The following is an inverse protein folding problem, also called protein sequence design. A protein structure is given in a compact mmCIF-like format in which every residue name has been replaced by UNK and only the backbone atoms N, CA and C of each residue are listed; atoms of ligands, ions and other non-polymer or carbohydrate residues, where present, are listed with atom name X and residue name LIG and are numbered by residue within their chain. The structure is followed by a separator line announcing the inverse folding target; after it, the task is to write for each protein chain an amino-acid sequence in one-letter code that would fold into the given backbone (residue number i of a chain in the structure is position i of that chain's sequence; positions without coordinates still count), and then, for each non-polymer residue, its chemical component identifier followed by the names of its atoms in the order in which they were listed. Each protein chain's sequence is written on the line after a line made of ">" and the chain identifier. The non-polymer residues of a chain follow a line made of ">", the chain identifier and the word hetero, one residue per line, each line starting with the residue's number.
data_IF_630253294774
#
_entry.id   IF_630253294774
#
_cell.length_a   1.000
_cell.length_b   1.000
_cell.length_c   1.000
_cell.angle_alpha   90.00
_cell.angle_beta   90.00
_cell.angle_gamma   90.00
#
_symmetry.space_group_name_H-M   'P 1'
#
loop_
_entity.id
_entity.type
_entity.pdbx_description
1 polymer ?
#
# COMPACT_ATOMS: atom_id res chain seq x y z
N UNK A 1 14.24 7.22 47.22
CA UNK A 1 14.66 7.41 46.30
C UNK A 1 15.95 7.60 45.29
N UNK A 2 16.85 6.73 44.52
CA UNK A 2 18.22 7.19 44.14
C UNK A 2 17.20 7.73 42.67
N UNK A 3 17.94 8.77 42.15
CA UNK A 3 17.64 9.06 40.80
C UNK A 3 17.90 8.46 39.91
N UNK A 4 17.54 7.67 38.71
CA UNK A 4 18.42 7.18 37.69
C UNK A 4 19.21 8.05 36.63
N UNK A 5 20.00 7.40 36.34
CA UNK A 5 21.00 7.96 35.70
C UNK A 5 20.37 8.50 34.67
N UNK A 6 21.19 9.75 34.46
CA UNK A 6 21.14 10.60 32.96
C UNK A 6 21.88 10.24 31.83
N UNK A 7 21.10 9.30 30.88
CA UNK A 7 22.14 9.01 29.12
C UNK A 7 23.13 9.57 28.57
N UNK A 8 23.58 10.82 29.36
CA UNK A 8 24.90 11.04 29.31
C UNK A 8 26.04 10.56 29.95
N UNK A 9 25.63 8.96 30.84
CA UNK A 9 26.47 7.83 31.24
C UNK A 9 26.46 6.65 30.41
N UNK A 10 25.69 6.48 29.81
CA UNK A 10 26.07 5.38 28.51
C UNK A 10 27.22 5.57 27.95
N UNK A 11 27.87 4.61 27.90
CA UNK A 11 28.95 3.72 27.40
C UNK A 11 28.64 4.01 26.07
N UNK A 12 29.64 4.17 24.81
CA UNK A 12 29.57 4.00 23.55
C UNK A 12 28.80 2.55 23.12
N UNK A 13 29.36 1.49 23.50
CA UNK A 13 29.36 0.40 23.09
C UNK A 13 27.41 0.14 23.99
N UNK A 14 27.08 0.43 25.22
CA UNK A 14 25.96 0.38 25.82
C UNK A 14 24.64 1.03 24.52
N UNK A 15 25.11 2.31 24.27
CA UNK A 15 24.32 3.07 23.21
C UNK A 15 24.10 2.37 22.01
N UNK A 16 25.15 1.75 21.36
CA UNK A 16 24.95 0.40 19.99
C UNK A 16 23.94 -0.78 20.48
N UNK A 17 24.15 -1.11 21.82
CA UNK A 17 23.28 -2.27 22.28
C UNK A 17 22.13 -2.22 22.06
N UNK A 18 21.52 -0.63 22.52
CA UNK A 18 20.10 -0.63 22.91
C UNK A 18 19.82 0.07 21.55
N UNK A 19 20.57 0.56 20.59
CA UNK A 19 20.19 0.82 19.32
C UNK A 19 19.76 -0.76 18.54
N UNK A 20 20.33 -1.60 18.21
CA UNK A 20 20.22 -2.74 17.39
C UNK A 20 19.61 -3.50 18.34
N UNK A 21 19.10 -4.34 19.52
CA UNK A 21 18.08 -3.90 20.38
C UNK A 21 16.58 -3.83 19.92
N UNK A 22 16.63 -2.13 20.38
CA UNK A 22 15.28 -2.05 20.15
C UNK A 22 15.54 -1.94 18.40
N UNK A 23 15.77 -1.55 17.47
CA UNK A 23 15.63 -2.35 15.98
C UNK A 23 15.34 -3.71 15.96
N UNK A 24 15.71 -4.53 17.04
CA UNK A 24 15.61 -5.83 16.69
C UNK A 24 14.05 -6.36 16.95
N UNK A 25 13.04 -5.21 18.19
CA UNK A 25 12.33 -5.54 18.09
C UNK A 25 11.71 -5.04 19.79
N UNK A 26 12.68 -4.76 20.88
CA UNK A 26 12.64 -4.65 22.15
C UNK A 26 11.92 -3.25 22.31
N UNK A 27 11.03 -3.40 23.38
CA UNK A 27 10.35 -1.90 23.58
C UNK A 27 11.29 -0.57 24.59
N UNK A 28 11.06 0.11 24.66
CA UNK A 28 12.48 1.34 25.12
C UNK A 28 11.75 0.63 26.66
N UNK A 29 10.50 0.07 27.26
CA UNK A 29 10.46 0.26 28.62
C UNK A 29 11.49 -1.30 29.00
N UNK A 30 11.28 -2.25 28.07
CA UNK A 30 12.36 -3.50 28.74
C UNK A 30 13.80 -3.54 28.37
N UNK A 31 13.88 -2.31 27.18
CA UNK A 31 15.52 -1.75 27.52
C UNK A 31 15.86 -0.57 28.60
N UNK A 32 14.77 -0.16 29.28
CA UNK A 32 14.87 0.64 30.05
C UNK A 32 15.16 -0.06 31.72
N UNK A 33 14.36 -1.79 31.98
CA UNK A 33 14.43 -2.14 33.00
C UNK A 33 16.33 -2.99 32.67
N UNK A 34 16.18 -3.32 31.64
CA UNK A 34 17.51 -4.03 31.48
C UNK A 34 18.84 -3.24 31.16
N UNK A 35 18.84 -2.12 30.93
CA UNK A 35 20.11 -1.03 30.65
C UNK A 35 19.52 -0.46 32.66
N UNK A 36 18.96 -0.04 33.29
CA UNK A 36 18.22 0.32 34.14
C UNK A 36 18.63 1.99 34.28
N UNK A 37 17.48 2.67 33.23
CA UNK A 37 17.33 4.07 32.40
C UNK A 37 15.87 4.51 32.47
N UNK A 38 16.02 5.39 32.67
CA UNK A 38 14.48 5.89 32.22
C UNK A 38 13.89 5.71 30.70
N UNK A 39 12.22 5.22 31.18
CA UNK A 39 11.93 4.58 29.64
C UNK A 39 12.01 6.16 28.39
N UNK A 40 11.31 6.74 29.19
CA UNK A 40 11.39 8.36 28.50
C UNK A 40 12.88 8.89 27.75
N UNK A 41 13.83 8.60 28.90
CA UNK A 41 14.91 9.19 28.10
C UNK A 41 15.69 8.48 27.10
N UNK A 42 15.26 6.95 26.70
CA UNK A 42 15.76 6.23 26.25
C UNK A 42 14.87 6.27 25.26
N UNK A 43 13.38 6.51 24.93
CA UNK A 43 12.54 6.95 23.94
C UNK A 43 13.35 7.88 22.92
N UNK A 44 13.98 9.23 23.42
CA UNK A 44 14.61 10.20 23.22
C UNK A 44 15.55 10.02 22.65
N UNK A 45 16.80 9.12 23.04
CA UNK A 45 17.66 8.63 22.40
C UNK A 45 17.56 7.62 21.41
N UNK A 46 16.58 6.62 21.27
CA UNK A 46 16.14 6.01 19.90
C UNK A 46 15.60 6.87 19.00
N UNK A 47 15.06 7.78 19.48
CA UNK A 47 14.46 8.46 18.61
C UNK A 47 15.16 9.66 17.78
N UNK A 48 16.22 9.96 18.43
CA UNK A 48 17.46 11.03 17.96
C UNK A 48 18.52 10.11 16.85
N UNK A 49 18.52 8.85 17.26
CA UNK A 49 19.65 8.06 16.72
C UNK A 49 19.16 6.64 15.54
N UNK A 50 18.13 6.72 16.00
CA UNK A 50 17.14 5.27 15.12
C UNK A 50 17.51 6.13 13.64
N UNK A 51 17.44 5.24 12.81
CA UNK A 51 17.09 5.89 11.02
C UNK A 51 15.47 6.37 10.97
N UNK A 52 15.73 6.94 9.71
CA UNK A 52 14.72 7.68 9.62
C UNK A 52 13.16 7.02 9.31
N UNK A 53 12.16 7.22 9.82
CA UNK A 53 11.26 5.91 9.88
C UNK A 53 11.30 4.56 10.59
N UNK A 54 12.16 4.27 11.52
CA UNK A 54 12.11 3.04 12.10
C UNK A 54 11.85 3.17 13.74
N UNK A 55 11.72 4.27 13.70
CA UNK A 55 11.29 4.73 15.50
C UNK A 55 10.02 4.44 15.34
N UNK A 56 9.38 3.51 16.29
CA UNK A 56 8.26 2.74 16.21
C UNK A 56 7.42 3.52 17.31
N UNK A 57 8.30 4.19 18.68
CA UNK A 57 7.09 4.61 19.80
C UNK A 57 7.94 4.07 21.24
N UNK A 58 8.28 4.53 22.13
CA UNK A 58 8.23 4.06 23.08
C UNK A 58 7.91 2.81 23.42
N UNK A 59 6.77 2.71 23.77
CA UNK A 59 6.07 1.64 24.18
C UNK A 59 5.61 0.78 23.15
N UNK A 60 5.74 0.89 22.11
CA UNK A 60 5.51 -0.11 21.04
C UNK A 60 7.16 -1.48 20.89
N UNK A 61 6.46 -2.67 21.11
CA UNK A 61 7.04 -3.47 20.97
C UNK A 61 6.51 -4.00 19.66
N UNK A 62 8.06 -4.28 18.73
CA UNK A 62 7.62 -5.05 17.70
C UNK A 62 7.48 -6.22 17.50
N UNK A 63 6.85 -6.89 16.30
CA UNK A 63 6.77 -8.17 15.88
C UNK A 63 8.07 -8.41 15.36
N UNK A 64 8.69 -9.35 15.61
CA UNK A 64 9.79 -9.34 14.93
C UNK A 64 9.66 -10.01 13.70
N UNK A 65 10.68 -10.05 12.85
CA UNK A 65 10.51 -10.37 11.50
C UNK A 65 9.94 -12.20 11.05
N UNK A 66 10.91 -12.62 12.31
CA UNK A 66 10.45 -14.37 12.82
C UNK A 66 8.92 -14.70 12.97
N UNK A 67 8.38 -13.90 14.10
CA UNK A 67 7.07 -13.80 14.72
C UNK A 67 5.91 -13.14 13.79
N UNK A 68 6.39 -12.15 12.68
CA UNK A 68 5.47 -12.23 11.61
C UNK A 68 5.76 -12.98 10.77
N UNK A 69 6.50 -13.89 10.05
CA UNK A 69 6.46 -15.10 9.45
C UNK A 69 6.33 -16.42 9.84
N UNK A 70 5.91 -16.19 11.62
CA UNK A 70 5.66 -17.62 12.20
C UNK A 70 3.89 -17.19 11.94
N UNK A 71 3.36 -15.92 12.50
CA UNK A 71 2.35 -15.47 12.13
C UNK A 71 1.43 -15.86 10.69
N UNK A 72 2.53 -15.62 9.60
CA UNK A 72 1.67 -15.76 8.15
C UNK A 72 1.97 -17.20 8.06
N UNK A 73 2.30 -17.81 8.46
CA UNK A 73 2.48 -19.49 8.32
C UNK A 73 1.27 -20.21 9.26
N UNK A 74 1.08 -19.86 10.24
CA UNK A 74 -0.07 -20.31 11.47
C UNK A 74 -1.80 -19.65 10.47
N UNK A 75 -1.63 -18.25 9.99
CA UNK A 75 -2.87 -18.15 9.13
C UNK A 75 -2.47 -18.69 8.20
N UNK A 76 -1.90 -19.43 7.30
CA UNK A 76 -1.98 -20.14 5.67
C UNK A 76 -2.61 -21.49 6.84
N UNK A 77 -2.08 -22.24 7.27
CA UNK A 77 -2.84 -23.17 8.43
C UNK A 77 -4.54 -22.80 8.73
N UNK A 78 -4.97 -21.75 8.60
CA UNK A 78 -6.57 -21.70 8.82
C UNK A 78 -6.16 -20.94 10.30
N UNK A 79 -5.69 -20.51 11.26
CA UNK A 79 -6.03 -20.65 12.43
C UNK A 79 -6.39 -18.57 13.10
N UNK A 80 -7.39 -18.92 13.52
CA UNK A 80 -7.56 -17.46 13.46
C UNK A 80 -6.40 -16.46 14.23
N UNK A 81 -6.93 -15.34 13.94
CA UNK A 81 -5.96 -14.11 14.31
C UNK A 81 -6.16 -14.18 16.19
N UNK A 82 -7.00 -14.13 16.49
CA UNK A 82 -7.28 -14.50 17.86
C UNK A 82 -6.32 -15.05 18.40
N UNK A 83 -6.10 -16.24 18.19
CA UNK A 83 -5.85 -17.72 18.30
C UNK A 83 -4.13 -17.48 18.50
N UNK A 84 -3.98 -16.68 16.77
CA UNK A 84 -2.56 -16.61 17.24
C UNK A 84 -1.81 -15.73 17.85
N UNK A 85 -2.64 -14.51 17.83
CA UNK A 85 -2.26 -13.36 18.89
C UNK A 85 -1.58 -13.79 20.63
N UNK A 86 -2.85 -14.70 20.71
CA UNK A 86 -2.39 -15.84 22.23
C UNK A 86 -1.09 -16.49 22.23
N UNK A 87 -0.87 -17.61 21.10
CA UNK A 87 0.53 -18.56 21.12
C UNK A 87 1.64 -17.64 20.89
N UNK A 88 1.57 -16.66 19.99
CA UNK A 88 2.54 -15.23 20.25
C UNK A 88 3.08 -14.32 21.21
N UNK A 89 1.66 -14.74 22.39
CA UNK A 89 2.04 -13.08 22.91
C UNK A 89 1.85 -12.03 22.89
N UNK A 90 1.31 -11.60 21.88
CA UNK A 90 1.02 -10.10 20.77
C UNK A 90 -0.19 -9.88 20.83
N UNK A 91 -0.38 -8.59 21.32
CA UNK A 91 -1.93 -8.13 20.66
C UNK A 91 -2.32 -8.36 19.72
N UNK A 92 -3.68 -8.56 18.98
CA UNK A 92 -4.58 -8.82 17.74
C UNK A 92 -4.24 -7.47 16.96
N UNK A 93 -4.03 -6.24 17.78
CA UNK A 93 -3.67 -5.19 17.12
C UNK A 93 -2.35 -4.89 16.17
N UNK A 94 -1.38 -5.32 17.25
CA UNK A 94 0.02 -5.50 17.00
C UNK A 94 0.16 -6.76 15.70
N UNK A 95 -0.72 -8.06 15.98
CA UNK A 95 -0.15 -8.65 14.55
C UNK A 95 -1.15 -8.36 13.12
N UNK A 96 -2.19 -7.65 13.45
CA UNK A 96 -3.04 -7.02 12.58
C UNK A 96 -1.80 -6.11 11.85
N UNK A 97 -1.58 -5.48 12.16
CA UNK A 97 0.20 -4.42 11.87
C UNK A 97 1.18 -4.98 11.50
N UNK A 98 1.75 -6.31 11.97
CA UNK A 98 2.29 -6.64 11.35
C UNK A 98 2.22 -7.54 10.24
N UNK A 99 1.40 -8.15 9.94
CA UNK A 99 0.88 -8.82 9.12
C UNK A 99 0.17 -7.97 7.39
N UNK A 100 0.34 -6.82 8.03
CA UNK A 100 -0.17 -5.55 6.98
C UNK A 100 1.02 -5.22 6.45
N UNK A 101 2.38 -4.61 7.39
CA UNK A 101 3.39 -4.40 6.72
C UNK A 101 4.24 -5.46 6.02
N UNK A 102 4.08 -6.33 6.19
CA UNK A 102 4.82 -7.93 5.41
C UNK A 102 4.47 -8.14 4.20
N UNK A 103 3.09 -7.78 4.25
CA UNK A 103 2.11 -7.86 2.97
C UNK A 103 2.50 -6.63 1.92
N UNK A 104 2.47 -5.65 2.40
CA UNK A 104 3.53 -4.37 2.02
C UNK A 104 4.43 -4.36 1.28
N UNK A 105 5.61 -5.06 2.09
CA UNK A 105 6.66 -4.69 1.72
C UNK A 105 6.81 -6.54 1.00
N UNK A 106 6.26 -7.30 1.04
CA UNK A 106 6.23 -8.61 0.19
C UNK A 106 6.28 -7.93 -1.24
N UNK A 107 4.66 -7.37 -1.37
CA UNK A 107 4.19 -6.80 -3.03
C UNK A 107 5.08 -5.45 -3.10
N UNK A 108 5.74 -4.66 -2.29
CA UNK A 108 7.32 -3.88 -2.95
C UNK A 108 8.13 -4.25 -3.37
N UNK A 109 8.77 -5.60 -2.72
CA UNK A 109 10.04 -6.60 -3.29
C UNK A 109 9.95 -7.34 -4.08
N UNK A 110 8.15 -8.00 -4.59
CA UNK A 110 7.94 -8.63 -5.49
C UNK A 110 7.34 -7.99 -6.94
N UNK A 111 7.72 -6.83 -7.25
CA UNK A 111 7.85 -6.21 -8.59
C UNK A 111 8.79 -7.36 -9.21
N UNK A 112 7.80 -7.86 -10.43
CA UNK A 112 8.10 -8.66 -11.74
C UNK A 112 9.46 -8.02 -11.94
N UNK A 113 10.66 -8.73 -12.37
CA UNK A 113 11.94 -7.80 -12.40
C UNK A 113 11.18 -7.19 -14.59
N UNK A 114 12.48 -6.16 -14.56
CA UNK A 114 11.56 -5.48 -15.43
C UNK A 114 12.07 -5.91 -16.76
N UNK A 115 12.94 -7.20 -17.29
CA UNK A 115 13.10 -7.45 -18.30
C UNK A 115 11.81 -8.71 -18.63
N UNK A 116 11.52 -9.42 -16.91
CA UNK A 116 10.44 -10.46 -17.28
C UNK A 116 8.97 -10.01 -17.85
N UNK A 117 8.82 -8.75 -17.19
CA UNK A 117 7.73 -7.82 -17.31
C UNK A 117 7.69 -7.48 -19.13
N UNK A 118 9.16 -6.82 -19.48
CA UNK A 118 9.01 -6.84 -20.80
C UNK A 118 8.56 -7.95 -21.92
N UNK A 119 9.32 -8.94 -21.37
CA UNK A 119 9.04 -10.37 -22.25
C UNK A 119 7.65 -10.83 -22.23
N UNK A 120 6.76 -10.50 -21.19
CA UNK A 120 5.59 -10.73 -21.38
C UNK A 120 4.64 -10.06 -21.65
N UNK A 121 5.15 -8.31 -22.04
CA UNK A 121 4.12 -7.53 -22.67
C UNK A 121 4.49 -7.71 -24.43
N UNK A 122 5.88 -8.47 -24.47
CA UNK A 122 6.26 -8.39 -26.27
C UNK A 122 5.39 -9.79 -26.94
N UNK A 123 5.32 -10.93 -26.01
CA UNK A 123 4.56 -11.82 -25.81
C UNK A 123 2.50 -11.74 -25.89
N UNK A 124 2.15 -10.58 -25.01
CA UNK A 124 1.08 -10.10 -25.40
C UNK A 124 1.06 -9.27 -26.89
N UNK A 125 1.82 -8.46 -27.15
CA UNK A 125 2.03 -7.77 -28.61
C UNK A 125 1.89 -9.01 -29.84
N UNK A 126 2.45 -9.97 -29.68
CA UNK A 126 2.27 -11.03 -30.59
C UNK A 126 1.10 -11.93 -30.35
N UNK A 127 0.32 -11.62 -29.90
CA UNK A 127 -1.31 -12.38 -29.87
C UNK A 127 -2.22 -11.76 -29.94
N UNK A 128 -1.42 -10.09 -30.55
CA UNK A 128 -2.75 -9.07 -30.79
C UNK A 128 -3.34 -8.70 -29.75
N UNK A 129 -3.01 -8.64 -28.23
CA UNK A 129 -3.90 -8.43 -27.40
C UNK A 129 -3.78 -6.50 -27.42
N UNK A 130 -4.63 -6.00 -26.62
CA UNK A 130 -4.64 -4.86 -26.42
C UNK A 130 -4.08 -4.23 -25.37
N UNK A 131 -3.60 -3.16 -25.20
CA UNK A 131 -2.53 -2.56 -23.96
C UNK A 131 -3.59 -2.83 -22.59
N UNK A 132 -4.89 -2.35 -22.81
CA UNK A 132 -6.10 -2.66 -21.63
C UNK A 132 -5.43 -4.23 -21.42
N UNK A 133 -5.72 -5.23 -21.92
CA UNK A 133 -5.84 -6.64 -21.72
C UNK A 133 -4.31 -6.98 -21.15
N UNK A 134 -3.14 -7.02 -21.80
CA UNK A 134 -1.98 -7.12 -21.06
C UNK A 134 -2.04 -6.68 -20.00
N UNK A 135 -2.28 -5.02 -19.47
CA UNK A 135 -2.48 -4.53 -18.23
C UNK A 135 -3.41 -5.30 -17.16
N UNK A 136 -4.51 -5.46 -17.61
CA UNK A 136 -5.34 -6.89 -16.69
C UNK A 136 -4.56 -8.03 -16.47
N UNK A 137 -3.53 -8.25 -17.25
CA UNK A 137 -3.30 -9.77 -16.92
C UNK A 137 -2.05 -9.76 -16.06
N UNK A 138 -1.17 -8.72 -16.48
CA UNK A 138 -0.26 -8.14 -15.93
C UNK A 138 -0.58 -8.19 -14.36
N UNK A 139 -1.60 -7.12 -13.86
CA UNK A 139 -1.89 -6.40 -12.88
C UNK A 139 -1.41 -5.21 -12.54
N UNK A 140 -1.32 -4.64 -13.70
CA UNK A 140 -0.06 -3.37 -14.11
C UNK A 140 -1.19 -2.62 -14.30
N UNK A 141 -0.99 -1.25 -14.50
CA UNK A 141 -1.81 0.01 -15.18
C UNK A 141 -1.68 0.44 -16.49
N UNK A 142 -2.63 0.97 -17.06
CA UNK A 142 -2.39 0.58 -18.70
C UNK A 142 -1.20 1.90 -19.07
N UNK A 143 -0.87 3.01 -18.62
CA UNK A 143 -0.16 3.96 -18.57
C UNK A 143 1.03 3.64 -18.54
N UNK A 144 1.43 2.52 -17.51
CA UNK A 144 2.71 1.96 -17.29
C UNK A 144 2.82 1.06 -18.49
N UNK A 145 1.98 0.37 -19.02
CA UNK A 145 2.44 -0.86 -19.85
C UNK A 145 2.85 -0.07 -21.53
N UNK A 146 2.07 1.09 -21.88
CA UNK A 146 2.39 1.98 -22.84
C UNK A 146 3.54 3.02 -22.74
N UNK A 147 4.10 3.64 -21.61
CA UNK A 147 4.82 4.90 -20.78
C UNK A 147 6.09 3.73 -21.02
N UNK A 148 6.45 2.46 -20.14
CA UNK A 148 7.61 2.11 -19.79
C UNK A 148 7.99 0.66 -20.79
N UNK A 149 6.84 -0.26 -20.63
CA UNK A 149 7.31 -1.54 -21.66
C UNK A 149 7.05 -1.68 -22.73
N UNK A 150 6.12 -0.81 -23.71
CA UNK A 150 5.80 -1.05 -24.73
C UNK A 150 6.85 -0.68 -25.99
N UNK A 151 7.20 0.37 -25.78
CA UNK A 151 8.71 0.93 -26.81
C UNK A 151 9.86 -0.58 -26.67
N UNK A 152 10.35 -0.97 -25.20
CA UNK A 152 11.34 -2.28 -24.97
C UNK A 152 10.57 -3.35 -25.98
N UNK A 153 9.91 -3.46 -25.43
CA UNK A 153 8.93 -4.64 -25.61
C UNK A 153 8.73 -4.54 -27.77
N UNK A 154 8.62 -3.78 -28.07
CA UNK A 154 8.54 -3.76 -29.73
C UNK A 154 10.11 -3.80 -30.12
N UNK A 155 10.80 -3.05 -29.46
CA UNK A 155 12.66 -3.58 -29.99
C UNK A 155 12.88 -4.96 -29.69
N UNK A 156 12.32 -5.96 -28.58
CA UNK A 156 12.27 -7.40 -28.82
C UNK A 156 11.67 -7.95 -29.69
N UNK A 157 10.57 -7.60 -30.64
CA UNK A 157 9.64 -7.99 -31.78
C UNK A 157 10.38 -7.50 -32.67
N UNK A 158 11.47 -6.49 -33.18
CA UNK A 158 12.26 -6.33 -34.47
C UNK A 158 12.81 -7.32 -35.21
N UNK A 159 13.06 -8.29 -34.16
CA UNK A 159 14.29 -9.24 -34.69
C UNK A 159 13.42 -10.80 -35.14
N UNK A 160 12.01 -10.53 -34.57
CA UNK A 160 11.04 -11.50 -35.08
C UNK A 160 9.66 -11.19 -35.82
N UNK A 161 10.02 -10.89 -36.92
CA UNK A 161 8.92 -10.27 -38.28
C UNK A 161 7.55 -9.51 -37.56
N UNK A 162 7.71 -8.40 -37.99
CA UNK A 162 6.56 -7.57 -38.26
C UNK A 162 5.12 -8.33 -38.33
N UNK A 163 4.52 -8.07 -37.14
CA UNK A 163 2.85 -8.65 -37.11
C UNK A 163 2.25 -7.69 -37.87
N UNK A 164 1.04 -8.33 -38.66
CA UNK A 164 -0.22 -7.63 -39.23
C UNK A 164 -0.92 -7.19 -38.22
N UNK A 165 -0.96 -6.02 -37.87
CA UNK A 165 -2.40 -5.50 -37.26
C UNK A 165 -3.67 -6.16 -37.72
N UNK A 166 -4.27 -6.65 -37.40
CA UNK A 166 -5.57 -6.79 -37.80
C UNK A 166 -6.41 -5.63 -37.54
N UNK A 167 -7.12 -5.21 -38.75
CA UNK A 167 -7.33 -3.83 -39.29
C UNK A 167 -8.44 -3.63 -37.86
N UNK A 168 -8.15 -2.45 -36.91
CA UNK A 168 -9.19 -1.99 -35.81
C UNK A 168 -10.76 -2.01 -36.56
N UNK A 169 -11.25 -3.16 -36.17
CA UNK A 169 -13.12 -2.77 -36.24
C UNK A 169 -13.45 -1.42 -35.41
N UNK A 170 -14.07 -0.71 -36.09
CA UNK A 170 -14.67 0.31 -36.07
C UNK A 170 -15.35 0.50 -35.42
N UNK A 171 -15.06 0.82 -34.05
CA UNK A 171 -15.76 1.19 -32.85
C UNK A 171 -17.15 1.79 -32.85
N UNK A 172 -18.36 1.65 -32.70
CA UNK A 172 -19.58 2.25 -33.17
C UNK A 172 -19.45 3.64 -32.46
N UNK A 173 -19.23 4.50 -33.16
CA UNK A 173 -19.25 6.08 -32.35
C UNK A 173 -20.58 6.00 -32.25
N UNK A 174 -20.94 6.11 -30.83
CA UNK A 174 -22.40 6.50 -30.62
C UNK A 174 -22.21 8.33 -30.24
N UNK A 175 -22.40 8.62 -31.53
CA UNK A 175 -22.69 9.96 -31.40
C UNK A 175 -24.43 10.36 -31.87
N UNK A 176 -24.72 9.32 -30.66
CA UNK A 176 -26.59 9.52 -30.41
C UNK A 176 -26.00 11.24 -29.72
N UNK A 177 -26.44 12.12 -30.32
CA UNK A 177 -26.26 13.28 -30.18
C UNK A 177 -27.42 13.82 -29.84
N UNK A 178 -28.41 13.50 -28.18
CA UNK A 178 -29.78 13.55 -27.89
C UNK A 178 -29.96 14.86 -28.62
N UNK A 179 -31.09 14.47 -29.53
CA UNK A 179 -31.81 16.03 -30.09
C UNK A 179 -32.68 16.27 -29.03
N UNK A 180 -31.92 17.36 -28.46
CA UNK A 180 -32.85 18.23 -27.40
C UNK A 180 -33.87 18.86 -27.89
N UNK A 181 -35.14 17.96 -28.01
CA UNK A 181 -36.34 18.87 -28.39
C UNK A 181 -36.73 20.57 -27.86
N UNK A 182 -36.65 20.90 -28.37
CA UNK A 182 -36.92 22.53 -27.86
C UNK A 182 -38.50 22.74 -27.57
N UNK A 183 -39.18 21.34 -26.99
CA UNK A 183 -40.40 21.32 -26.70
C UNK A 183 -40.23 21.37 -25.09
N UNK A 184 -41.76 22.62 -24.86
CA UNK A 184 -41.28 22.47 -23.36
C UNK A 184 -41.75 21.09 -22.80
N UNK A 185 -41.00 21.23 -21.95
CA UNK A 185 -41.10 19.75 -21.10
C UNK A 185 -42.45 20.06 -20.28
N UNK A 186 -43.21 18.84 -20.30
CA UNK A 186 -44.63 18.37 -20.05
C UNK A 186 -44.42 18.71 -18.37
N UNK A 187 -46.11 19.11 -18.41
CA UNK A 187 -46.11 19.43 -17.12
C UNK A 187 -45.71 18.26 -15.76
N UNK A 188 -44.66 18.53 -15.01
CA UNK A 188 -45.12 17.64 -14.08
C UNK A 188 -43.69 16.53 -14.46
N UNK A 189 -42.38 17.22 -14.90
CA UNK A 189 -41.68 15.95 -16.07
C UNK A 189 -40.60 16.31 -14.43
N UNK A 190 -40.04 14.90 -14.13
CA UNK A 190 -39.43 14.61 -12.81
C UNK A 190 -38.24 15.63 -13.08
N UNK A 191 -37.38 15.92 -13.72
CA UNK A 191 -36.67 17.24 -14.09
C UNK A 191 -36.53 18.70 -13.41
N UNK A 192 -37.76 19.10 -13.76
CA UNK A 192 -37.94 20.45 -13.55
C UNK A 192 -38.55 20.74 -11.87
N UNK A 193 -39.35 19.39 -11.70
CA UNK A 193 -39.50 18.80 -10.08
C UNK A 193 -38.71 18.86 -9.10
N UNK A 194 -37.40 17.94 -9.38
CA UNK A 194 -36.30 17.66 -9.12
C UNK A 194 -35.57 18.95 -8.45
N UNK A 195 -35.28 19.75 -9.52
CA UNK A 195 -34.68 21.27 -9.67
C UNK A 195 -34.79 22.02 -8.61
N UNK A 196 -36.51 22.17 -8.56
CA UNK A 196 -37.13 22.92 -8.04
C UNK A 196 -36.86 22.81 -6.20
N UNK A 197 -36.68 21.37 -5.87
CA UNK A 197 -36.70 21.01 -4.57
C UNK A 197 -35.28 21.03 -4.51
N UNK A 198 -34.45 20.92 -4.81
CA UNK A 198 -32.97 21.18 -4.64
C UNK A 198 -32.51 22.76 -4.35
N UNK A 199 -33.31 23.47 -5.46
CA UNK A 199 -33.23 24.75 -5.18
C UNK A 199 -33.72 24.97 -3.30
N UNK A 200 -35.21 24.48 -3.22
CA UNK A 200 -35.64 25.10 -1.89
C UNK A 200 -34.80 24.64 -0.65
N UNK A 201 -34.25 23.29 -0.70
CA UNK A 201 -33.33 22.66 0.12
C UNK A 201 -32.15 23.43 -0.08
N UNK A 202 -31.14 23.88 -0.45
CA UNK A 202 -30.30 25.06 -0.84
C UNK A 202 -30.53 26.20 0.31
N UNK A 203 -32.32 26.59 0.00
CA UNK A 203 -32.18 27.86 0.85
C UNK A 203 -32.44 28.21 1.89
N UNK A 204 -33.22 26.90 2.80
CA UNK A 204 -33.31 26.43 4.19
C UNK A 204 -31.64 25.72 4.64
N UNK A 205 -30.33 25.80 3.75
CA UNK A 205 -29.35 25.58 4.55
C UNK A 205 -28.48 26.36 4.77
N UNK A 206 -29.38 27.77 3.86
CA UNK A 206 -28.57 29.35 4.06
C UNK A 206 -28.72 29.80 4.76
N UNK A 207 -30.02 29.81 6.00
CA UNK A 207 -30.80 30.60 6.65
C UNK A 207 -30.42 30.09 8.53
N UNK A 208 -29.69 29.14 8.86
CA UNK A 208 -28.96 28.80 10.22
C UNK A 208 -27.73 28.91 9.96
#
# INVERSE_FOLDING_TARGET
>A
MAGLPRLERLTDDQRASVIAEYLAGTSCEDLAKKYGYSAPQLARYVRLKAPAGQYRGANRSAVTDEQAKQAIAMLKQGLKRKEIAYNLDISVGVLYRAIKRHEAESVMQAGRPRHETIALVADGIRRGLSHRDIARQLGIAQSTVKKNYYKAALALLSDTQKPVLPAPKPKPTVTARLKLSSEPLPFGHAIPVNAMWRGLERWRSAGA
#
